data_IF_751155629170
#
_entry.id   IF_751155629170
#
_cell.length_a   1.000
_cell.length_b   1.000
_cell.length_c   1.000
_cell.angle_alpha   90.00
_cell.angle_beta   90.00
_cell.angle_gamma   90.00
#
_symmetry.space_group_name_H-M   'P 1'
#
loop_
_entity.id
_entity.type
_entity.pdbx_description
1 polymer ?
#
# COMPACT_ATOMS: atom_id res chain seq x y z
N UNK A 1 5.91 4.87 -26.98
CA UNK A 1 7.34 4.83 -25.94
C UNK A 1 7.11 5.95 -25.04
N UNK A 2 6.60 5.83 -23.54
CA UNK A 2 6.59 6.68 -22.94
C UNK A 2 8.79 7.33 -23.12
N UNK A 3 8.77 8.33 -22.78
CA UNK A 3 10.30 8.82 -22.60
C UNK A 3 10.67 7.95 -21.35
N UNK A 4 11.75 7.51 -21.10
CA UNK A 4 12.50 7.69 -19.82
C UNK A 4 13.35 8.65 -19.84
N UNK A 5 12.51 9.76 -18.87
CA UNK A 5 13.19 10.95 -18.52
C UNK A 5 14.00 10.79 -17.43
N UNK A 6 15.06 11.24 -18.30
CA UNK A 6 16.24 11.50 -16.96
C UNK A 6 16.03 11.94 -15.66
N UNK A 7 15.31 11.64 -14.92
CA UNK A 7 14.63 11.87 -13.68
C UNK A 7 15.88 11.72 -12.81
N UNK A 8 16.87 12.53 -12.85
CA UNK A 8 17.73 11.74 -11.37
C UNK A 8 17.05 11.98 -10.35
N UNK A 9 16.26 10.89 -10.02
CA UNK A 9 15.64 10.98 -8.81
C UNK A 9 16.75 10.76 -7.71
N UNK A 10 16.98 11.97 -6.93
CA UNK A 10 18.02 11.67 -5.69
C UNK A 10 18.38 10.44 -4.82
N UNK A 11 19.15 10.02 -5.12
CA UNK A 11 20.46 8.61 -5.33
C UNK A 11 20.02 7.44 -5.79
N UNK A 12 21.14 7.09 -6.63
CA UNK A 12 21.48 5.99 -7.18
C UNK A 12 21.63 5.60 -8.37
N UNK A 13 22.55 4.75 -8.83
CA UNK A 13 22.59 4.08 -9.85
C UNK A 13 21.37 3.44 -10.52
N UNK A 14 20.31 3.20 -11.51
CA UNK A 14 19.01 2.67 -11.86
C UNK A 14 19.86 1.42 -12.70
N UNK A 15 19.55 0.42 -12.48
CA UNK A 15 19.06 -0.69 -13.48
C UNK A 15 18.20 -1.55 -13.69
N UNK A 16 17.54 -1.70 -14.95
CA UNK A 16 15.99 -1.72 -15.61
C UNK A 16 16.26 -3.33 -16.29
N UNK A 17 15.34 -4.25 -15.61
CA UNK A 17 15.01 -5.26 -15.77
C UNK A 17 14.06 -4.76 -17.27
N UNK A 18 14.00 -5.47 -18.51
CA UNK A 18 13.54 -5.29 -19.91
C UNK A 18 12.57 -6.58 -19.51
N UNK A 19 11.63 -5.65 -20.27
CA UNK A 19 10.40 -6.27 -20.07
C UNK A 19 10.14 -7.83 -21.73
N UNK A 20 11.09 -6.96 -22.85
CA UNK A 20 11.58 -7.40 -24.39
C UNK A 20 13.24 -7.83 -24.38
N UNK A 21 13.62 -8.69 -24.99
CA UNK A 21 14.97 -9.03 -25.47
C UNK A 21 15.52 -7.98 -26.21
N UNK A 22 16.81 -7.93 -25.62
CA UNK A 22 17.83 -6.33 -25.70
C UNK A 22 19.15 -7.05 -25.90
N UNK A 23 19.78 -6.56 -26.98
CA UNK A 23 21.60 -6.98 -26.31
C UNK A 23 22.43 -5.74 -26.25
N UNK A 24 23.47 -5.89 -25.99
CA UNK A 24 24.44 -4.66 -25.07
C UNK A 24 24.61 -3.59 -26.63
N UNK A 25 24.24 -2.61 -26.57
CA UNK A 25 24.73 -1.34 -27.46
C UNK A 25 26.25 -1.77 -28.10
N UNK A 26 27.51 -1.66 -26.79
CA UNK A 26 28.41 -2.11 -27.15
C UNK A 26 28.91 -2.85 -27.25
N UNK A 27 28.95 -4.43 -26.46
CA UNK A 27 29.60 -5.74 -26.99
C UNK A 27 29.04 -6.49 -27.59
N UNK A 28 27.56 -6.12 -27.80
CA UNK A 28 26.47 -6.93 -28.73
C UNK A 28 26.18 -8.37 -27.67
N UNK A 29 26.49 -8.61 -26.84
CA UNK A 29 26.14 -9.63 -25.98
C UNK A 29 24.71 -9.69 -25.44
N UNK A 30 23.79 -10.34 -25.84
CA UNK A 30 22.13 -10.59 -25.23
C UNK A 30 21.93 -11.93 -25.22
N UNK A 31 20.64 -12.02 -24.84
CA UNK A 31 19.56 -11.43 -24.02
C UNK A 31 20.06 -10.67 -22.65
N UNK A 32 20.00 -9.35 -22.53
CA UNK A 32 20.19 -9.23 -21.42
C UNK A 32 18.86 -9.16 -20.38
N UNK A 33 19.47 -9.87 -18.99
CA UNK A 33 18.70 -9.77 -18.35
C UNK A 33 18.62 -8.64 -16.87
N UNK A 34 19.41 -7.53 -17.28
CA UNK A 34 19.87 -6.81 -16.50
C UNK A 34 20.38 -5.51 -17.63
N UNK A 35 20.09 -4.31 -17.55
CA UNK A 35 20.60 -3.71 -18.38
C UNK A 35 21.13 -2.20 -17.59
N UNK A 36 21.42 -1.07 -17.93
CA UNK A 36 21.42 0.28 -17.38
C UNK A 36 21.05 1.36 -18.89
N UNK A 37 20.35 1.90 -18.89
CA UNK A 37 20.62 2.77 -20.56
C UNK A 37 21.46 3.63 -20.22
N UNK A 38 21.83 3.86 -20.97
CA UNK A 38 23.27 5.17 -21.23
C UNK A 38 22.65 5.88 -22.33
N UNK A 39 22.40 6.98 -22.35
CA UNK A 39 21.82 8.33 -23.67
C UNK A 39 20.57 7.64 -24.60
N UNK A 40 19.87 6.88 -23.26
CA UNK A 40 18.44 5.63 -23.93
C UNK A 40 18.99 4.47 -24.76
N UNK A 41 20.52 4.04 -24.75
CA UNK A 41 21.41 2.82 -25.58
C UNK A 41 21.18 1.59 -24.21
N UNK A 42 20.94 0.26 -24.42
CA UNK A 42 21.15 -0.87 -23.43
C UNK A 42 22.71 -1.38 -23.44
N UNK A 43 23.12 -0.74 -22.04
CA UNK A 43 24.49 -1.94 -21.88
C UNK A 43 24.24 -2.66 -20.65
N UNK A 44 24.95 -3.91 -20.98
CA UNK A 44 25.36 -4.70 -20.05
C UNK A 44 26.20 -4.19 -18.85
N UNK A 45 26.19 -5.40 -17.59
CA UNK A 45 26.55 -4.75 -16.34
C UNK A 45 27.85 -4.61 -16.39
N UNK A 46 28.63 -5.09 -17.40
CA UNK A 46 29.94 -5.56 -17.52
C UNK A 46 30.51 -4.20 -18.42
N UNK A 47 29.96 -3.41 -19.55
CA UNK A 47 30.02 -2.50 -20.13
C UNK A 47 29.96 -1.42 -18.94
N UNK A 48 28.51 -1.50 -18.31
CA UNK A 48 28.31 0.10 -16.94
C UNK A 48 29.56 -0.18 -15.84
N UNK A 49 30.59 -0.96 -15.85
CA UNK A 49 31.12 -0.98 -14.59
C UNK A 49 30.58 -1.62 -13.90
N UNK A 50 29.40 -2.82 -14.03
CA UNK A 50 28.59 -2.93 -12.67
C UNK A 50 28.26 -4.48 -12.44
N UNK A 51 29.31 -5.31 -13.74
CA UNK A 51 29.44 -6.67 -13.52
C UNK A 51 29.93 -7.07 -12.31
N UNK A 52 30.55 -6.05 -11.50
CA UNK A 52 30.72 -7.24 -10.28
C UNK A 52 30.12 -7.07 -8.96
N UNK A 53 28.70 -6.83 -9.32
CA UNK A 53 27.99 -6.22 -8.81
C UNK A 53 26.82 -7.66 -8.33
N UNK A 54 26.38 -8.42 -7.06
CA UNK A 54 25.38 -9.34 -7.18
C UNK A 54 24.20 -8.70 -7.36
N UNK A 55 22.89 -9.11 -7.05
CA UNK A 55 21.93 -8.78 -7.35
C UNK A 55 21.21 -10.00 -6.34
N UNK A 56 20.35 -8.46 -5.55
CA UNK A 56 19.54 -9.14 -4.28
C UNK A 56 18.30 -8.41 -4.39
N UNK A 57 17.40 -9.87 -4.41
CA UNK A 57 16.10 -9.61 -4.95
C UNK A 57 15.38 -8.62 -3.68
N UNK A 58 14.30 -8.29 -4.26
CA UNK A 58 13.69 -7.82 -3.09
C UNK A 58 12.54 -8.96 -1.97
N UNK A 59 12.94 -8.53 -0.59
CA UNK A 59 12.17 -9.23 0.31
C UNK A 59 12.91 -8.75 2.15
N UNK A 60 13.65 -9.44 2.20
CA UNK A 60 14.04 -8.98 3.61
C UNK A 60 14.60 -7.04 3.37
N UNK A 61 13.68 -6.62 4.20
CA UNK A 61 14.69 -5.08 4.40
C UNK A 61 15.30 -4.60 5.16
N UNK A 62 15.62 -5.36 5.84
CA UNK A 62 16.68 -5.24 6.70
C UNK A 62 18.17 -5.90 6.32
N UNK A 63 17.86 -6.46 5.49
CA UNK A 63 18.62 -7.55 4.27
C UNK A 63 19.44 -6.32 3.15
N UNK A 64 18.54 -6.06 2.63
CA UNK A 64 18.50 -4.70 1.17
C UNK A 64 18.91 -3.41 1.72
N UNK A 65 18.54 -2.92 3.34
CA UNK A 65 19.57 -1.94 3.73
C UNK A 65 20.70 -2.06 4.29
N UNK A 66 21.21 -3.00 4.59
CA UNK A 66 22.43 -3.53 5.68
C UNK A 66 23.46 -3.13 4.52
N UNK A 67 23.02 -4.12 2.84
CA UNK A 67 23.67 -4.36 2.43
C UNK A 67 23.86 -3.25 1.33
N UNK A 68 23.32 -2.60 1.26
CA UNK A 68 23.54 -0.88 0.58
C UNK A 68 24.22 -0.33 1.29
N UNK A 69 24.21 0.20 2.92
CA UNK A 69 24.94 0.28 4.10
C UNK A 69 26.66 0.45 3.70
N UNK A 70 26.47 -1.13 3.38
CA UNK A 70 27.73 -1.68 3.41
C UNK A 70 28.36 -1.85 2.49
N UNK A 71 27.63 -1.52 1.46
CA UNK A 71 28.76 -1.66 -0.36
C UNK A 71 29.21 0.14 -0.51
N UNK A 72 30.29 -0.03 -0.75
CA UNK A 72 30.81 1.49 -1.89
C UNK A 72 29.86 1.81 -2.75
N UNK A 73 29.74 0.68 -3.83
CA UNK A 73 28.67 0.57 -4.98
C UNK A 73 27.45 -0.14 -4.92
N UNK A 74 26.10 0.63 -5.11
CA UNK A 74 25.15 -0.17 -5.26
C UNK A 74 24.02 0.82 -6.69
N UNK A 75 23.11 -0.23 -7.11
CA UNK A 75 22.48 0.62 -7.86
C UNK A 75 20.84 -0.16 -7.68
N UNK A 76 20.15 0.12 -7.69
CA UNK A 76 18.36 -0.44 -7.67
C UNK A 76 17.73 -1.06 -8.77
N UNK A 77 17.50 -2.09 -8.72
CA UNK A 77 16.53 -2.70 -9.91
C UNK A 77 15.46 -2.43 -9.66
N UNK A 78 14.73 -1.64 -11.22
CA UNK A 78 13.59 -1.44 -11.68
C UNK A 78 13.56 -2.47 -12.63
N UNK A 79 11.54 -2.53 -13.19
CA UNK A 79 11.19 -3.58 -14.00
C UNK A 79 9.38 -2.43 -14.04
N UNK A 80 9.33 -2.24 -15.72
CA UNK A 80 7.96 -1.22 -15.70
C UNK A 80 7.00 -2.50 -15.93
N UNK A 81 5.99 -1.95 -14.39
CA UNK A 81 4.64 -2.74 -14.89
C UNK A 81 3.88 -2.32 -15.54
N UNK A 82 3.17 -2.79 -16.98
CA UNK A 82 1.89 -2.26 -17.63
C UNK A 82 0.80 -2.09 -16.85
N UNK A 83 0.47 -2.74 -15.91
CA UNK A 83 -0.67 -2.56 -15.64
C UNK A 83 -0.92 -1.43 -14.76
N UNK A 84 -0.04 -1.18 -14.21
CA UNK A 84 0.11 0.49 -13.11
C UNK A 84 0.65 1.61 -13.67
N UNK A 85 1.22 1.56 -15.05
CA UNK A 85 1.98 2.80 -15.87
C UNK A 85 3.15 3.21 -14.89
N UNK A 86 3.91 2.26 -14.52
CA UNK A 86 4.77 2.65 -13.78
C UNK A 86 6.11 2.09 -13.44
N UNK A 87 7.73 2.10 -12.90
CA UNK A 87 8.42 1.44 -12.57
C UNK A 87 8.54 0.85 -10.97
N UNK A 88 8.79 -0.68 -10.97
CA UNK A 88 8.69 -0.94 -9.92
C UNK A 88 9.56 -1.93 -9.09
N UNK A 89 10.17 -1.45 -8.01
CA UNK A 89 11.51 -1.80 -7.69
C UNK A 89 11.70 -3.33 -7.50
N UNK A 90 12.71 -4.14 -8.04
CA UNK A 90 12.56 -5.82 -8.01
C UNK A 90 13.28 -6.21 -7.17
N UNK A 91 14.91 -5.30 -6.91
CA UNK A 91 15.86 -5.40 -6.01
C UNK A 91 16.73 -4.65 -5.75
N UNK A 92 17.77 -4.67 -5.49
CA UNK A 92 19.05 -3.75 -5.28
C UNK A 92 20.75 -4.97 -6.39
N UNK A 93 21.16 -4.24 -7.01
CA UNK A 93 23.10 -4.63 -7.30
C UNK A 93 23.23 -4.02 -5.59
N UNK A 94 24.34 -5.19 -5.27
CA UNK A 94 25.36 -4.48 -4.30
C UNK A 94 26.59 -5.33 -4.30
N UNK A 95 27.80 -4.86 -3.51
CA UNK A 95 28.78 -5.80 -3.57
C UNK A 95 28.56 -6.95 -2.70
N UNK A 96 29.33 -8.20 -3.03
CA UNK A 96 29.20 -9.89 -2.76
C UNK A 96 29.62 -9.40 -1.04
N UNK A 97 30.93 -8.58 -0.42
CA UNK A 97 31.41 -8.84 0.43
C UNK A 97 30.31 -8.33 1.45
N UNK A 98 29.50 -6.98 0.80
CA UNK A 98 28.64 -6.26 1.62
C UNK A 98 27.61 -7.28 1.90
N UNK A 99 26.90 -8.08 0.88
CA UNK A 99 26.12 -8.84 1.19
C UNK A 99 25.98 -9.78 2.19
N UNK A 100 27.25 -10.40 1.95
CA UNK A 100 27.77 -11.80 3.02
C UNK A 100 27.99 -10.85 4.62
N UNK A 101 28.17 -9.51 4.87
CA UNK A 101 28.38 -9.15 5.98
C UNK A 101 27.10 -8.84 6.79
N UNK A 102 25.81 -8.22 5.70
CA UNK A 102 25.00 -8.26 6.03
C UNK A 102 23.84 -8.94 6.35
N UNK A 103 24.41 -10.67 5.73
CA UNK A 103 24.00 -11.41 5.98
C UNK A 103 23.77 -12.46 7.56
N UNK A 104 25.64 -11.87 7.98
CA UNK A 104 25.90 -12.51 9.26
C UNK A 104 25.25 -11.77 10.34
N UNK A 105 24.93 -10.51 9.96
CA UNK A 105 24.46 -9.56 11.00
C UNK A 105 22.64 -9.49 10.99
N UNK A 106 22.00 -9.76 9.77
CA UNK A 106 20.72 -10.36 9.84
C UNK A 106 20.32 -11.85 10.36
N UNK A 107 21.15 -12.79 10.40
CA UNK A 107 21.51 -13.98 11.29
C UNK A 107 21.65 -13.51 13.01
N UNK A 108 22.23 -12.83 13.48
CA UNK A 108 22.75 -12.39 14.68
C UNK A 108 21.94 -12.01 15.39
N UNK A 109 20.80 -11.16 14.87
CA UNK A 109 19.69 -10.45 14.93
C UNK A 109 18.90 -10.87 14.93
N UNK A 110 18.02 -11.56 14.33
CA UNK A 110 17.10 -12.32 13.65
C UNK A 110 16.13 -12.68 14.64
N UNK A 111 16.41 -12.93 16.30
CA UNK A 111 15.52 -13.05 17.03
C UNK A 111 14.90 -12.19 17.78
N UNK A 112 16.21 -10.77 17.96
CA UNK A 112 15.64 -9.69 18.85
C UNK A 112 14.40 -8.96 17.75
N UNK A 113 14.93 -9.28 16.53
CA UNK A 113 14.07 -8.54 15.26
C UNK A 113 12.64 -9.17 15.16
N UNK A 114 12.23 -10.96 15.73
CA UNK A 114 10.99 -11.82 15.42
C UNK A 114 10.45 -11.15 16.90
N UNK A 115 11.06 -11.11 18.05
CA UNK A 115 10.41 -10.42 19.25
C UNK A 115 10.17 -8.99 19.00
N UNK A 116 10.93 -7.98 18.54
CA UNK A 116 10.47 -7.19 18.57
C UNK A 116 8.94 -6.92 17.77
N UNK A 117 9.02 -7.21 16.58
CA UNK A 117 7.83 -7.52 15.53
C UNK A 117 6.76 -8.00 16.18
N UNK A 118 6.47 -9.14 17.07
CA UNK A 118 5.54 -9.75 17.77
C UNK A 118 5.34 -8.53 18.80
N UNK A 119 5.78 -8.09 19.69
CA UNK A 119 5.86 -6.87 20.54
C UNK A 119 4.78 -5.56 19.43
N UNK A 120 5.52 -5.38 18.78
CA UNK A 120 5.24 -3.86 17.95
C UNK A 120 3.46 -4.68 16.90
N UNK A 121 3.17 -5.90 16.60
CA UNK A 121 2.00 -6.70 16.43
C UNK A 121 0.61 -6.44 16.97
N UNK A 122 1.28 -7.29 18.30
CA UNK A 122 0.50 -6.91 19.49
C UNK A 122 -0.46 -5.46 20.05
N UNK A 123 0.93 -4.88 20.17
CA UNK A 123 0.58 -3.36 20.39
C UNK A 123 -0.31 -3.18 19.31
N UNK A 124 -0.15 -2.84 17.65
CA UNK A 124 -1.08 -2.20 17.02
C UNK A 124 -2.45 -3.48 16.65
N UNK A 125 -2.56 -4.34 17.08
CA UNK A 125 -3.75 -5.27 17.60
C UNK A 125 -4.29 -4.28 18.80
N UNK A 126 -4.41 -4.04 19.63
CA UNK A 126 -4.72 -3.81 21.19
C UNK A 126 -4.90 -1.84 20.82
N UNK A 127 -4.07 -1.26 19.78
CA UNK A 127 -4.31 0.11 19.33
C UNK A 127 -5.61 0.29 18.62
N UNK A 128 -5.82 -1.25 17.47
CA UNK A 128 -6.79 -1.31 16.48
C UNK A 128 -7.87 -1.10 17.33
N UNK A 129 -8.14 -2.35 18.55
CA UNK A 129 -9.15 -2.28 19.26
C UNK A 129 -9.41 -1.11 19.89
N UNK A 130 -8.91 -0.42 20.14
CA UNK A 130 -8.90 0.37 21.48
C UNK A 130 -9.36 1.45 20.27
N UNK A 131 -9.13 2.24 19.23
CA UNK A 131 -9.73 2.79 18.00
C UNK A 131 -10.82 2.39 17.65
N UNK A 132 -11.45 1.22 16.79
CA UNK A 132 -12.94 0.55 17.13
C UNK A 132 -13.87 0.90 17.48
N UNK A 133 -13.55 1.00 19.08
CA UNK A 133 -14.58 0.64 19.99
C UNK A 133 -14.44 2.21 20.22
N UNK A 134 -13.83 3.11 20.39
CA UNK A 134 -14.26 4.67 19.95
C UNK A 134 -14.79 5.11 19.34
N UNK A 135 -14.60 4.99 17.96
CA UNK A 135 -15.35 5.10 16.99
C UNK A 135 -16.46 4.58 16.93
N UNK A 136 -16.97 2.91 17.50
CA UNK A 136 -18.05 2.36 17.99
C UNK A 136 -19.10 3.58 18.87
N UNK A 137 -18.54 3.78 19.92
CA UNK A 137 -19.00 4.82 20.90
C UNK A 137 -19.52 5.95 20.13
N UNK A 138 -18.19 6.72 19.19
CA UNK A 138 -19.17 8.11 18.44
C UNK A 138 -20.19 7.90 17.86
N UNK A 139 -20.39 6.57 17.15
CA UNK A 139 -21.49 6.69 15.84
C UNK A 139 -22.32 6.62 17.00
N UNK A 140 -22.76 6.11 18.25
CA UNK A 140 -23.49 5.75 19.07
C UNK A 140 -24.27 7.48 19.50
N UNK A 141 -23.04 7.95 20.00
CA UNK A 141 -23.19 9.37 20.70
C UNK A 141 -23.94 10.20 19.32
N UNK A 142 -23.49 9.88 17.98
CA UNK A 142 -23.99 10.70 17.19
C UNK A 142 -25.13 9.83 16.68
N UNK A 143 -25.65 9.11 16.43
CA UNK A 143 -26.98 8.47 16.00
C UNK A 143 -27.37 7.58 17.55
N UNK A 144 -28.12 8.19 17.97
CA UNK A 144 -28.43 6.50 19.73
C UNK A 144 -29.52 6.16 19.06
N UNK A 145 -30.11 6.60 18.47
CA UNK A 145 -31.17 5.02 17.76
C UNK A 145 -30.50 3.86 17.10
N UNK A 146 -28.92 4.17 16.74
CA UNK A 146 -28.16 2.90 15.76
C UNK A 146 -27.85 1.94 16.71
N UNK A 147 -28.70 0.90 16.32
CA UNK A 147 -28.58 -0.28 17.00
C UNK A 147 -26.31 -0.46 17.08
N UNK A 148 -26.56 -1.17 18.95
CA UNK A 148 -24.84 -1.21 19.16
C UNK A 148 -24.47 -2.14 18.42
N UNK A 149 -25.08 -3.48 17.58
CA UNK A 149 -24.44 -4.04 17.38
C UNK A 149 -24.35 -3.82 15.64
N UNK A 150 -24.77 -3.10 14.85
CA UNK A 150 -24.52 -2.00 13.95
C UNK A 150 -23.35 -1.22 14.29
N UNK A 151 -23.63 -0.41 15.38
CA UNK A 151 -22.49 0.47 15.31
C UNK A 151 -21.20 0.00 15.46
N UNK A 152 -21.05 -0.80 15.90
CA UNK A 152 -19.65 -1.93 16.52
C UNK A 152 -19.45 -2.49 14.89
N UNK A 153 -20.70 -3.28 14.04
CA UNK A 153 -19.94 -3.93 12.62
C UNK A 153 -19.64 -2.26 11.83
N UNK A 154 -20.13 -1.61 11.15
CA UNK A 154 -19.84 -0.07 10.92
C UNK A 154 -18.50 0.44 11.56
N UNK A 155 -18.09 0.29 13.23
CA UNK A 155 -16.59 0.91 13.28
C UNK A 155 -15.54 -0.16 12.75
N UNK A 156 -15.76 -1.75 12.85
CA UNK A 156 -15.42 -2.35 12.10
C UNK A 156 -14.65 -2.28 11.03
N UNK A 157 -15.64 -1.99 10.37
CA UNK A 157 -15.28 -2.25 8.86
C UNK A 157 -14.49 -0.65 8.36
N UNK A 158 -14.89 0.39 9.50
CA UNK A 158 -14.49 1.58 8.56
C UNK A 158 -13.00 1.85 8.97
N UNK A 159 -12.57 0.83 10.36
CA UNK A 159 -11.24 1.29 10.57
C UNK A 159 -10.25 0.28 10.53
N UNK A 160 -10.70 -0.73 9.21
CA UNK A 160 -9.24 -1.92 8.75
C UNK A 160 -8.43 -0.65 8.11
N UNK A 161 -6.96 -1.13 9.07
CA UNK A 161 -5.66 -0.83 8.17
C UNK A 161 -5.39 -0.86 7.48
N UNK A 162 -4.88 0.12 6.50
CA UNK A 162 -4.77 -0.02 5.05
C UNK A 162 -5.52 0.00 4.19
N UNK A 163 -6.82 -0.21 4.31
CA UNK A 163 -8.09 0.00 3.67
C UNK A 163 -8.07 0.84 2.40
N UNK A 164 -7.99 2.36 3.03
CA UNK A 164 -8.25 3.47 2.39
C UNK A 164 -9.33 3.88 2.69
N UNK A 165 -9.98 3.28 3.45
CA UNK A 165 -11.59 3.89 4.08
C UNK A 165 -11.45 5.19 5.17
N UNK A 166 -12.80 5.46 4.97
CA UNK A 166 -12.54 6.69 5.83
C UNK A 166 -12.16 6.66 7.09
N UNK A 167 -12.26 6.01 8.40
CA UNK A 167 -11.95 5.73 9.45
C UNK A 167 -10.37 5.71 9.50
N UNK A 168 -10.04 5.62 8.49
CA UNK A 168 -8.27 5.28 8.42
C UNK A 168 -7.52 7.09 7.88
N UNK A 169 -8.66 7.55 7.51
CA UNK A 169 -8.27 8.98 6.91
C UNK A 169 -7.59 10.14 8.30
N UNK A 170 -6.80 11.23 8.29
CA UNK A 170 -6.73 11.94 9.04
C UNK A 170 -8.10 11.96 9.98
N UNK A 171 -8.88 12.62 9.21
CA UNK A 171 -10.55 13.32 10.05
C UNK A 171 -10.76 12.18 10.16
N UNK A 172 -10.82 10.72 10.41
CA UNK A 172 -11.47 9.44 10.66
C UNK A 172 -10.30 8.98 11.85
N UNK A 173 -9.11 9.29 11.85
CA UNK A 173 -8.57 8.78 13.12
C UNK A 173 -8.74 9.70 14.47
N UNK A 174 -9.00 11.44 14.11
CA UNK A 174 -9.86 12.40 14.76
C UNK A 174 -10.89 12.18 15.21
N UNK A 175 -12.05 11.28 14.59
CA UNK A 175 -13.03 11.06 15.15
C UNK A 175 -13.89 12.39 14.70
N UNK A 176 -13.51 13.01 13.52
CA UNK A 176 -14.73 14.00 12.96
C UNK A 176 -16.12 13.54 12.59
N UNK A 177 -16.54 14.80 13.13
CA UNK A 177 -18.10 14.42 12.45
C UNK A 177 -18.91 13.78 11.34
N UNK A 178 -17.74 14.70 10.00
CA UNK A 178 -17.81 14.39 8.92
C UNK A 178 -17.17 13.03 8.65
N UNK A 179 -16.46 12.56 9.26
CA UNK A 179 -15.67 11.11 8.69
C UNK A 179 -16.68 10.11 9.82
N UNK A 180 -17.70 10.02 10.62
CA UNK A 180 -18.52 9.35 11.06
C UNK A 180 -19.63 9.41 10.60
N UNK A 181 -20.46 10.17 10.26
CA UNK A 181 -21.24 10.56 8.88
C UNK A 181 -21.17 10.17 8.30
N UNK A 182 -20.06 9.71 7.20
CA UNK A 182 -19.37 9.25 5.83
C UNK A 182 -19.44 7.89 6.25
N UNK A 183 -18.97 7.46 7.57
CA UNK A 183 -18.91 5.92 7.53
C UNK A 183 -20.20 5.31 7.74
N UNK A 184 -20.88 5.94 8.02
CA UNK A 184 -22.49 5.37 8.86
C UNK A 184 -23.30 5.41 7.62
N UNK A 185 -23.02 6.54 6.90
CA UNK A 185 -24.23 6.49 5.44
C UNK A 185 -23.44 5.92 4.42
N UNK A 186 -21.87 5.74 4.61
CA UNK A 186 -21.91 4.53 3.29
C UNK A 186 -22.19 2.78 3.98
N UNK A 187 -22.33 2.77 5.34
CA UNK A 187 -22.73 1.44 5.58
C UNK A 187 -24.33 0.89 5.16
N UNK A 188 -25.34 2.01 5.53
CA UNK A 188 -26.60 2.61 6.09
C UNK A 188 -26.86 2.00 3.91
N UNK A 189 -26.08 2.56 2.39
CA UNK A 189 -26.08 2.58 1.86
C UNK A 189 -25.80 1.67 1.08
N UNK A 190 -24.62 0.47 1.58
CA UNK A 190 -24.37 -0.76 1.18
C UNK A 190 -25.77 -1.55 1.73
N UNK A 191 -26.04 -1.87 3.15
CA UNK A 191 -26.39 -2.86 3.67
C UNK A 191 -28.52 -2.33 3.69
N UNK A 192 -29.02 -1.03 4.07
CA UNK A 192 -29.98 -1.26 4.25
C UNK A 192 -30.76 -0.53 2.64
N UNK A 193 -30.07 -0.20 1.16
CA UNK A 193 -30.58 -0.12 0.50
C UNK A 193 -30.11 -0.85 -0.77
N UNK A 194 -30.91 -0.51 -1.72
CA UNK A 194 -30.96 -1.21 -3.20
C UNK A 194 -29.23 -1.00 -3.83
N UNK A 195 -28.33 -0.20 -3.88
CA UNK A 195 -27.29 0.41 -3.97
C UNK A 195 -26.47 -1.05 -4.55
N UNK A 196 -26.20 -1.60 -4.20
CA UNK A 196 -25.17 -3.07 -4.45
C UNK A 196 -26.38 -3.66 -5.99
N UNK A 197 -27.31 -3.63 -5.92
CA UNK A 197 -27.78 -4.33 -6.77
C UNK A 197 -28.00 -2.93 -8.00
N UNK A 198 -27.97 -1.93 -7.79
CA UNK A 198 -27.78 -1.09 -9.07
C UNK A 198 -27.10 -0.87 -9.58
N UNK A 199 -25.76 -0.89 -8.46
CA UNK A 199 -24.12 -0.86 -9.49
C UNK A 199 -24.20 -2.67 -10.20
N UNK A 200 -24.37 -3.47 -9.82
CA UNK A 200 -24.51 -4.82 -10.61
C UNK A 200 -25.24 -4.80 -11.95
N UNK A 201 -26.66 -3.40 -11.93
CA UNK A 201 -27.14 -3.65 -13.30
C UNK A 201 -26.94 -2.65 -14.16
N UNK A 202 -25.75 -2.31 -14.11
CA UNK A 202 -24.67 -0.73 -14.74
C UNK A 202 -25.00 -0.17 -14.55
N UNK A 203 -26.16 0.68 -13.34
CA UNK A 203 -26.14 2.06 -13.31
C UNK A 203 -24.71 2.83 -12.45
N UNK A 204 -24.66 3.97 -12.86
CA UNK A 204 -23.56 4.74 -12.38
C UNK A 204 -23.42 5.01 -11.35
N UNK A 205 -22.60 5.01 -10.49
CA UNK A 205 -22.18 5.51 -9.39
C UNK A 205 -23.20 6.37 -8.68
N UNK A 206 -22.96 7.86 -9.12
CA UNK A 206 -23.59 8.52 -8.79
C UNK A 206 -25.29 9.01 -9.10
N UNK A 207 -25.56 8.37 -9.94
CA UNK A 207 -26.98 7.49 -10.43
C UNK A 207 -27.55 7.34 -9.29
N UNK A 208 -26.63 5.81 -8.92
CA UNK A 208 -27.03 4.68 -8.08
C UNK A 208 -26.94 5.69 -6.82
N UNK A 209 -26.09 6.13 -6.19
CA UNK A 209 -26.36 6.99 -5.11
C UNK A 209 -27.41 8.33 -4.80
N UNK A 210 -28.12 8.96 -5.89
CA UNK A 210 -28.63 9.73 -5.82
C UNK A 210 -30.12 9.09 -5.87
N UNK A 211 -30.29 7.44 -6.37
CA UNK A 211 -31.84 6.92 -6.16
C UNK A 211 -32.07 6.36 -5.05
N UNK A 212 -30.95 6.04 -3.75
CA UNK A 212 -31.03 5.82 -2.79
C UNK A 212 -30.68 6.77 -1.55
N UNK A 213 -30.29 8.26 -2.12
CA UNK A 213 -30.12 9.33 -0.75
C UNK A 213 -31.53 9.30 -0.13
N UNK A 214 -32.26 9.23 -0.24
CA UNK A 214 -33.79 9.51 0.22
C UNK A 214 -33.69 8.53 1.59
N UNK A 215 -33.70 7.34 1.54
CA UNK A 215 -33.60 6.18 2.03
C UNK A 215 -32.50 6.48 3.34
N UNK A 216 -31.48 6.63 2.81
CA UNK A 216 -29.90 6.85 3.69
C UNK A 216 -30.15 7.64 4.19
N UNK A 217 -30.90 8.89 4.35
CA UNK A 217 -31.15 10.29 4.77
C UNK A 217 -32.13 9.97 5.58
N UNK A 218 -33.07 9.35 5.33
CA UNK A 218 -34.35 8.66 6.53
C UNK A 218 -33.36 7.71 7.42
N UNK A 219 -33.04 6.88 7.24
CA UNK A 219 -32.11 6.28 8.16
C UNK A 219 -31.68 6.92 9.04
N UNK A 220 -30.81 7.63 8.42
CA UNK A 220 -29.50 8.53 9.41
C UNK A 220 -30.00 9.71 10.53
N UNK A 221 -31.68 10.28 9.52
CA UNK A 221 -32.10 10.87 10.69
C UNK A 221 -33.14 10.24 12.04
N UNK A 222 -33.78 9.14 11.75
CA UNK A 222 -34.06 8.26 12.51
C UNK A 222 -33.57 7.87 13.43
N UNK A 223 -32.04 7.30 13.59
CA UNK A 223 -30.84 7.13 14.15
C UNK A 223 -30.81 8.24 15.17
N UNK A 224 -30.45 9.59 14.54
CA UNK A 224 -30.18 10.55 15.28
C UNK A 224 -31.34 11.29 15.86
N UNK A 225 -32.54 11.10 16.37
CA UNK A 225 -33.80 10.78 16.69
C UNK A 225 -33.66 10.10 18.10
N UNK A 226 -33.09 9.32 17.96
CA UNK A 226 -32.98 7.83 18.94
C UNK A 226 -34.08 6.96 18.31
N UNK A 227 -34.77 6.83 17.50
CA UNK A 227 -35.68 5.97 17.03
C UNK A 227 -35.37 4.66 16.25
N UNK A 228 -34.79 3.51 17.27
CA UNK A 228 -34.75 2.08 16.88
C UNK A 228 -35.80 1.36 15.99
N UNK A 229 -35.42 1.36 14.88
CA UNK A 229 -36.18 0.45 13.68
C UNK A 229 -36.34 -1.18 14.23
N UNK A 230 -37.31 -1.51 15.08
CA UNK A 230 -37.36 -3.16 14.99
C UNK A 230 -37.02 -3.86 13.63
#
# INVERSE_FOLDING_TARGET
>A
MAPIATSVHRTGLLVVQPLKKRQCAVCRTGPLTLLVLEEGAPWCLDCADLGHLVFLPRGDTALTRRSREGSALSAVVVRFNRRRSRYERQGVLVEEAALVRAEERCLADAEVRRRRRARDARRREAEDLRFTEAFAREILRMFPGCPGGRARDIAAHASVRGSGRVGRSAAGRALSEGAVVSAVGAAVRHVDTGYDQLLMSGVGRFEARRRVSGVVEGVLRGWRAGEVRS
#
